data_IF_220957353053
#
_entry.id   IF_220957353053
#
_cell.length_a   1.000
_cell.length_b   1.000
_cell.length_c   1.000
_cell.angle_alpha   90.00
_cell.angle_beta   90.00
_cell.angle_gamma   90.00
#
_symmetry.space_group_name_H-M   'P 1'
#
loop_
_entity.id
_entity.type
_entity.pdbx_description
1 polymer ?
#
# COMPACT_ATOMS: atom_id res chain seq x y z
N UNK A 1 -22.71 -3.24 6.61
CA UNK A 1 -22.26 -3.17 5.92
C UNK A 1 -22.04 -1.74 5.74
N UNK A 2 -22.93 -0.75 5.55
CA UNK A 2 -22.21 0.85 5.67
C UNK A 2 -21.49 0.79 6.51
N UNK A 3 -21.79 0.64 7.53
CA UNK A 3 -20.94 1.06 9.25
C UNK A 3 -19.49 0.97 9.31
N UNK A 4 -18.80 -0.03 8.28
CA UNK A 4 -17.31 -0.72 8.56
C UNK A 4 -16.35 0.16 7.67
N UNK A 5 -17.37 0.99 5.93
CA UNK A 5 -17.00 1.91 5.38
C UNK A 5 -16.42 3.16 5.82
N UNK A 6 -17.92 3.82 6.78
CA UNK A 6 -17.51 5.00 7.29
C UNK A 6 -16.44 5.38 8.36
N UNK A 7 -16.08 3.85 9.41
CA UNK A 7 -14.97 3.83 9.90
C UNK A 7 -13.64 3.80 9.42
N UNK A 8 -13.50 3.30 8.50
CA UNK A 8 -12.58 3.17 7.46
C UNK A 8 -11.56 3.81 6.90
N UNK A 9 -13.02 5.22 6.29
CA UNK A 9 -12.57 6.71 5.65
C UNK A 9 -12.47 7.74 6.77
N UNK A 10 -12.83 7.27 7.88
CA UNK A 10 -12.50 8.39 9.34
C UNK A 10 -11.33 8.08 9.82
N UNK A 11 -10.81 6.77 10.07
CA UNK A 11 -9.60 6.38 10.54
C UNK A 11 -8.46 6.11 9.07
N UNK A 12 -8.48 5.92 8.17
CA UNK A 12 -7.30 6.29 7.16
C UNK A 12 -6.89 7.67 7.10
N UNK A 13 -7.66 8.30 7.35
CA UNK A 13 -7.07 9.80 7.04
C UNK A 13 -6.83 9.97 8.63
N UNK A 14 -5.25 9.57 8.99
CA UNK A 14 -4.96 10.08 10.78
C UNK A 14 -4.79 11.26 10.54
N UNK A 15 -4.82 12.09 9.40
CA UNK A 15 -4.69 13.51 9.04
C UNK A 15 -5.62 14.55 9.67
N UNK A 16 -6.72 13.72 10.15
CA UNK A 16 -7.80 14.15 10.55
C UNK A 16 -7.92 14.58 12.16
N UNK A 17 -7.44 13.97 12.66
CA UNK A 17 -7.19 13.80 14.49
C UNK A 17 -6.05 14.50 14.97
N UNK A 18 -4.54 15.41 14.50
CA UNK A 18 -4.41 16.56 14.69
C UNK A 18 -5.43 17.85 14.70
N UNK A 19 -5.98 17.46 13.35
CA UNK A 19 -6.73 19.07 13.21
C UNK A 19 -8.24 19.09 13.92
N UNK A 20 -8.79 17.75 14.42
CA UNK A 20 -9.64 17.49 15.34
C UNK A 20 -9.12 18.03 16.82
N UNK A 21 -8.01 17.84 17.39
CA UNK A 21 -7.24 17.95 18.44
C UNK A 21 -7.29 19.73 18.56
N UNK A 22 -6.41 20.35 17.19
CA UNK A 22 -6.36 21.62 17.13
C UNK A 22 -7.33 22.31 17.30
N UNK A 23 -8.16 21.87 16.76
CA UNK A 23 -9.89 22.71 16.94
C UNK A 23 -10.41 22.36 18.23
N UNK A 24 -10.26 21.48 18.83
CA UNK A 24 -10.85 20.87 20.25
C UNK A 24 -9.76 22.28 21.51
N UNK A 25 -8.58 21.93 21.00
CA UNK A 25 -7.59 22.91 21.72
C UNK A 25 -8.08 24.72 21.93
N UNK A 26 -8.18 25.03 20.61
CA UNK A 26 -8.67 26.08 20.01
C UNK A 26 -9.79 26.44 20.98
N UNK A 27 -11.00 25.69 20.45
CA UNK A 27 -12.73 25.61 21.21
C UNK A 27 -12.19 26.19 22.42
N UNK A 28 -11.15 24.90 23.49
CA UNK A 28 -11.29 25.18 24.62
C UNK A 28 -10.42 26.74 25.39
N UNK A 29 -9.67 27.30 24.65
CA UNK A 29 -9.05 28.49 24.58
C UNK A 29 -9.84 29.18 24.62
N UNK A 30 -10.63 29.59 23.60
CA UNK A 30 -11.66 30.33 23.33
C UNK A 30 -12.85 30.54 24.30
N UNK A 31 -13.27 29.09 24.57
CA UNK A 31 -14.21 29.22 26.31
C UNK A 31 -13.93 28.93 27.41
N UNK A 32 -12.62 29.78 27.72
CA UNK A 32 -12.06 29.93 28.87
C UNK A 32 -12.65 30.97 29.67
N UNK A 33 -13.35 31.79 28.75
CA UNK A 33 -14.27 32.59 29.93
C UNK A 33 -15.33 32.23 30.41
N UNK A 34 -16.14 31.23 30.04
CA UNK A 34 -17.31 30.20 29.90
C UNK A 34 -17.37 28.97 30.95
N UNK A 35 -15.89 28.59 31.34
CA UNK A 35 -15.93 27.29 32.30
C UNK A 35 -14.89 27.82 33.54
N UNK A 36 -15.71 27.73 34.54
CA UNK A 36 -15.18 27.65 35.49
C UNK A 36 -13.79 26.84 35.91
N UNK A 37 -12.75 27.01 34.66
CA UNK A 37 -11.67 26.24 35.16
C UNK A 37 -10.33 26.60 36.30
N UNK A 38 -9.74 25.82 36.75
CA UNK A 38 -8.68 26.78 37.85
C UNK A 38 -7.44 27.46 36.88
N UNK A 39 -7.57 28.38 37.67
CA UNK A 39 -6.59 29.85 36.91
C UNK A 39 -5.14 28.97 36.77
N UNK A 40 -5.09 28.33 35.62
CA UNK A 40 -3.76 28.14 35.00
C UNK A 40 -2.49 29.36 35.23
N UNK A 41 -1.22 28.77 35.59
CA UNK A 41 -0.64 29.83 35.85
C UNK A 41 0.17 30.39 34.62
N UNK A 42 0.42 31.65 34.64
CA UNK A 42 0.41 32.64 33.03
C UNK A 42 1.81 31.66 32.31
N UNK A 43 2.67 30.89 33.06
CA UNK A 43 3.48 30.48 32.20
C UNK A 43 3.47 28.88 31.82
N UNK A 44 2.44 28.59 32.15
CA UNK A 44 1.70 27.26 31.77
C UNK A 44 1.10 27.59 30.67
N UNK A 45 0.51 28.62 30.63
CA UNK A 45 -0.69 29.10 29.61
C UNK A 45 0.03 29.26 28.24
N UNK A 46 1.73 30.37 28.33
CA UNK A 46 2.49 30.23 27.42
C UNK A 46 2.97 29.13 26.79
N UNK A 47 3.48 28.11 27.41
CA UNK A 47 4.19 27.18 27.21
C UNK A 47 2.68 26.15 26.06
N UNK A 48 1.41 25.81 27.19
CA UNK A 48 0.61 25.50 26.32
C UNK A 48 0.19 26.16 24.70
N UNK A 49 0.23 27.31 24.88
CA UNK A 49 0.07 27.88 23.31
C UNK A 49 0.88 27.79 22.61
N UNK A 50 2.34 27.48 22.83
CA UNK A 50 3.64 27.17 22.18
C UNK A 50 3.22 25.46 21.38
N UNK A 51 2.85 24.98 22.36
CA UNK A 51 2.67 23.63 22.08
C UNK A 51 1.46 23.07 20.54
N UNK A 52 0.46 23.99 20.84
CA UNK A 52 -0.34 24.20 20.12
C UNK A 52 -0.57 25.44 18.58
N UNK A 53 0.71 25.79 18.87
CA UNK A 53 1.05 26.64 17.73
C UNK A 53 2.14 26.15 16.61
N UNK A 54 3.37 24.92 17.64
CA UNK A 54 3.58 23.73 17.26
C UNK A 54 3.43 22.48 16.29
N UNK A 55 1.97 22.24 16.95
CA UNK A 55 1.31 21.22 16.41
C UNK A 55 0.55 21.72 15.36
N UNK A 56 0.17 22.81 15.56
CA UNK A 56 -0.50 23.14 13.74
C UNK A 56 0.44 23.47 12.63
N UNK A 57 1.31 23.85 13.22
CA UNK A 57 2.64 24.24 12.14
C UNK A 57 3.01 23.00 11.38
N UNK A 58 3.15 21.62 12.17
CA UNK A 58 3.24 20.34 12.02
C UNK A 58 2.47 19.97 11.34
N UNK A 59 0.98 19.83 11.50
CA UNK A 59 0.27 19.10 10.70
C UNK A 59 -0.17 20.30 8.93
N UNK A 60 0.51 21.96 9.01
CA UNK A 60 0.16 22.28 8.26
C UNK A 60 1.28 21.76 7.03
N UNK A 61 2.62 22.20 7.91
CA UNK A 61 3.74 20.89 6.82
C UNK A 61 3.33 19.82 6.47
N UNK A 62 2.86 18.89 6.92
CA UNK A 62 2.53 17.77 6.37
C UNK A 62 1.23 17.30 5.38
N UNK A 63 0.35 18.71 5.77
CA UNK A 63 -0.82 18.69 4.93
C UNK A 63 -0.30 19.10 3.52
N UNK A 64 0.60 20.31 4.02
CA UNK A 64 1.10 21.30 2.37
C UNK A 64 2.26 20.06 1.87
N UNK A 65 3.05 19.44 2.31
CA UNK A 65 3.41 18.11 1.57
C UNK A 65 2.85 17.42 0.49
N UNK A 66 1.84 16.61 1.52
CA UNK A 66 0.70 15.82 0.27
C UNK A 66 -0.19 16.47 -0.56
N UNK A 67 -0.54 17.62 -0.29
CA UNK A 67 -1.14 18.64 -1.55
C UNK A 67 -0.42 18.79 -2.48
N UNK A 68 1.08 19.26 -2.08
CA UNK A 68 1.91 19.45 -3.17
C UNK A 68 2.31 18.31 -4.18
N UNK A 69 2.57 16.99 -3.30
CA UNK A 69 2.93 15.76 -4.12
C UNK A 69 1.83 15.16 -4.79
N UNK A 70 0.40 15.16 -4.29
CA UNK A 70 -0.71 14.95 -5.18
C UNK A 70 -0.70 16.28 -6.45
N UNK A 71 -0.79 17.06 -6.75
CA UNK A 71 -0.46 18.80 -7.07
C UNK A 71 0.60 18.15 -8.35
N UNK A 72 1.44 17.62 -8.24
CA UNK A 72 2.88 17.33 -8.92
C UNK A 72 2.87 16.53 -9.66
N UNK A 73 2.35 15.13 -9.46
CA UNK A 73 1.82 14.21 -9.75
C UNK A 73 0.41 14.54 -10.90
N UNK A 74 -0.33 15.14 -10.79
CA UNK A 74 -2.00 15.76 -11.42
C UNK A 74 -1.22 16.32 -12.54
N UNK A 75 -0.37 17.60 -12.10
CA UNK A 75 0.18 18.16 -12.90
C UNK A 75 1.04 17.68 -14.73
N UNK A 76 1.61 16.95 -14.01
CA UNK A 76 2.79 16.26 -15.23
C UNK A 76 3.50 15.06 -14.59
N UNK A 77 2.26 14.09 -14.64
CA UNK A 77 3.13 12.08 -14.04
C UNK A 77 4.09 12.37 -15.28
N UNK A 78 5.55 11.78 -14.28
CA UNK A 78 6.30 11.65 -14.93
C UNK A 78 7.19 10.86 -13.80
N UNK A 79 7.90 10.16 -14.05
CA UNK A 79 9.09 9.51 -13.01
C UNK A 79 9.56 10.59 -11.93
N UNK A 80 10.27 11.49 -12.50
CA UNK A 80 10.75 12.64 -11.39
C UNK A 80 9.58 12.62 -10.89
N UNK A 81 8.21 13.62 -11.14
CA UNK A 81 7.21 13.67 -10.39
C UNK A 81 6.38 12.60 -9.07
N UNK A 82 6.67 11.19 -9.46
CA UNK A 82 6.35 10.49 -8.27
C UNK A 82 7.54 10.44 -7.23
N UNK A 83 8.84 10.38 -8.00
CA UNK A 83 9.50 10.37 -6.96
C UNK A 83 9.93 11.05 -5.80
N UNK A 84 9.39 12.46 -6.13
CA UNK A 84 9.40 14.23 -5.42
C UNK A 84 7.85 13.64 -4.52
N UNK A 85 6.97 12.98 -5.44
CA UNK A 85 5.48 12.35 -4.14
C UNK A 85 6.09 11.86 -3.11
N UNK A 86 6.43 10.73 -3.74
CA UNK A 86 6.77 9.76 -3.02
C UNK A 86 8.06 10.48 -1.32
N UNK A 87 8.82 11.25 -1.80
CA UNK A 87 9.89 11.81 -0.71
C UNK A 87 9.05 13.25 -0.03
N UNK A 88 7.75 13.30 -0.45
CA UNK A 88 7.25 14.55 0.27
C UNK A 88 6.02 13.98 1.30
N UNK A 89 5.28 13.14 0.00
CA UNK A 89 3.75 12.57 0.71
C UNK A 89 4.45 11.33 2.25
N UNK A 90 4.02 11.69 3.59
CA UNK A 90 4.12 10.42 4.77
C UNK A 90 3.33 9.56 4.42
N UNK A 91 2.11 10.04 3.62
CA UNK A 91 1.16 8.99 4.41
C UNK A 91 1.02 7.85 2.83
N UNK A 92 0.65 8.53 1.88
CA UNK A 92 0.65 7.87 0.37
C UNK A 92 1.58 7.13 -0.22
N UNK A 93 2.99 7.82 0.34
CA UNK A 93 4.20 7.22 -0.42
C UNK A 93 4.64 5.84 -1.06
N UNK A 94 3.95 5.46 -0.97
CA UNK A 94 3.36 3.47 -1.24
C UNK A 94 2.75 3.56 -2.45
N UNK A 95 2.17 4.17 -2.40
CA UNK A 95 1.31 4.28 -3.90
C UNK A 95 1.90 5.09 -5.09
N UNK A 96 2.59 6.39 -4.49
CA UNK A 96 3.57 6.70 -5.59
C UNK A 96 4.78 5.74 -6.14
N UNK A 97 5.32 5.27 -4.95
CA UNK A 97 6.32 4.31 -5.09
C UNK A 97 6.03 3.10 -6.08
N UNK A 98 4.95 2.45 -5.72
CA UNK A 98 4.14 1.54 -6.65
C UNK A 98 3.53 1.85 -8.00
N UNK A 99 3.29 3.31 -7.89
CA UNK A 99 2.95 3.53 -9.06
C UNK A 99 4.23 4.10 -10.45
N UNK A 100 5.23 4.22 -9.58
CA UNK A 100 6.88 4.27 -10.01
C UNK A 100 7.59 3.16 -10.72
N UNK A 101 7.67 1.82 -10.23
CA UNK A 101 7.48 0.46 -10.22
C UNK A 101 6.75 0.25 -11.31
N UNK A 102 5.04 0.10 -11.44
CA UNK A 102 4.35 -0.12 -12.60
C UNK A 102 4.59 0.65 -13.66
N UNK A 103 4.97 1.82 -13.62
CA UNK A 103 5.59 3.06 -15.11
C UNK A 103 6.98 2.66 -15.33
N UNK A 104 7.20 1.79 -14.64
CA UNK A 104 8.64 1.52 -14.89
C UNK A 104 8.92 -0.09 -16.03
N UNK A 105 7.59 -0.68 -15.92
CA UNK A 105 7.31 -1.79 -16.96
C UNK A 105 7.29 -1.26 -18.47
N UNK A 106 6.75 -0.34 -18.92
CA UNK A 106 7.09 0.18 -20.28
C UNK A 106 8.05 0.11 -21.03
N UNK A 107 8.43 -0.24 -22.03
CA UNK A 107 9.32 0.13 -23.25
C UNK A 107 10.34 0.94 -22.99
N UNK A 108 12.02 1.04 -23.39
CA UNK A 108 12.55 1.99 -23.33
C UNK A 108 12.86 3.63 -22.07
N UNK A 109 12.89 2.57 -20.92
CA UNK A 109 13.07 3.46 -19.78
C UNK A 109 14.79 3.26 -19.02
N UNK A 110 15.62 4.61 -19.09
CA UNK A 110 16.80 4.48 -18.82
C UNK A 110 17.10 3.46 -17.72
N UNK A 111 18.62 2.78 -17.31
CA UNK A 111 18.97 2.51 -16.20
C UNK A 111 18.50 2.89 -15.08
N UNK A 112 18.84 4.15 -14.99
CA UNK A 112 18.71 5.26 -13.76
C UNK A 112 17.46 4.63 -13.02
N UNK A 113 15.98 4.91 -13.82
CA UNK A 113 15.11 4.63 -13.66
C UNK A 113 14.71 2.96 -13.55
N UNK A 114 15.44 2.48 -13.76
CA UNK A 114 15.20 1.04 -13.91
C UNK A 114 15.77 0.73 -12.13
N UNK A 115 17.14 1.38 -12.28
CA UNK A 115 17.59 1.09 -10.73
C UNK A 115 16.68 1.42 -9.31
N UNK A 116 15.90 3.07 -9.80
CA UNK A 116 15.39 3.59 -8.88
C UNK A 116 14.01 2.46 -8.38
N UNK A 117 13.09 1.71 -9.73
CA UNK A 117 12.27 1.32 -9.35
C UNK A 117 12.74 -0.17 -8.41
N UNK A 118 13.71 -0.81 -8.79
CA UNK A 118 14.55 -1.56 -8.02
C UNK A 118 14.49 -1.39 -6.41
N UNK A 119 14.66 -0.33 -6.21
CA UNK A 119 15.36 -0.16 -4.92
C UNK A 119 13.41 0.80 -4.24
N UNK A 120 12.74 1.16 -4.80
CA UNK A 120 11.51 0.97 -4.65
C UNK A 120 10.77 -0.34 -4.38
N UNK A 121 10.68 -1.44 -5.19
CA UNK A 121 10.43 -2.44 -5.30
C UNK A 121 11.12 -3.01 -3.88
N UNK A 122 12.28 -3.01 -3.81
CA UNK A 122 12.46 -3.74 -2.41
C UNK A 122 12.21 -2.87 -1.27
N UNK A 123 11.81 -1.69 -1.12
CA UNK A 123 10.89 -0.57 -0.03
C UNK A 123 9.82 -1.47 0.23
N UNK A 124 9.02 -1.23 -0.96
CA UNK A 124 7.28 -2.17 -0.85
C UNK A 124 6.98 -3.48 -0.42
N UNK A 125 8.35 -4.15 -0.96
CA UNK A 125 8.15 -5.57 -0.42
C UNK A 125 8.14 -6.06 1.25
N UNK A 126 8.55 -4.72 2.39
CA UNK A 126 8.74 -5.01 3.42
C UNK A 126 7.20 -3.94 4.54
N UNK A 127 6.24 -3.72 3.06
CA UNK A 127 5.02 -3.23 4.01
C UNK A 127 4.13 -3.74 3.41
N UNK A 128 3.54 -3.63 4.82
CA UNK A 128 2.32 -4.55 5.19
C UNK A 128 1.13 -4.17 4.73
N UNK A 129 1.22 -5.06 3.23
CA UNK A 129 -0.15 -4.61 2.54
C UNK A 129 -1.16 -5.72 1.79
N UNK A 130 -1.73 -5.47 1.59
CA UNK A 130 -2.87 -6.63 1.04
C UNK A 130 -3.13 -6.80 -0.47
N UNK A 131 -2.23 -5.58 -1.21
CA UNK A 131 -2.52 -5.26 -2.50
C UNK A 131 -1.37 -5.31 -3.19
N UNK A 132 0.16 -4.47 -2.86
CA UNK A 132 1.15 -4.48 -2.97
C UNK A 132 1.94 -5.41 -3.41
N UNK A 133 1.44 -6.55 -2.66
CA UNK A 133 2.46 -8.04 -3.37
C UNK A 133 2.04 -8.33 -4.77
N UNK A 134 0.56 -8.43 -5.13
CA UNK A 134 0.58 -8.72 -6.39
C UNK A 134 1.12 -8.32 -7.42
N UNK A 135 1.08 -6.67 -7.45
CA UNK A 135 1.96 -5.81 -8.15
C UNK A 135 3.60 -6.23 -8.24
N UNK A 136 4.05 -6.06 -7.08
CA UNK A 136 5.74 -6.45 -7.02
C UNK A 136 5.60 -8.05 -7.83
N UNK A 137 5.12 -8.93 -7.19
CA UNK A 137 5.17 -10.19 -8.50
C UNK A 137 4.73 -9.87 -9.79
N UNK A 138 4.18 -9.18 -10.48
CA UNK A 138 3.83 -8.52 -11.78
C UNK A 138 5.40 -7.94 -12.30
N UNK A 139 5.80 -7.66 -11.42
CA UNK A 139 6.95 -6.47 -11.75
C UNK A 139 8.14 -7.59 -11.92
N UNK A 140 8.30 -8.25 -10.46
CA UNK A 140 9.60 -9.30 -10.78
C UNK A 140 9.39 -10.57 -11.71
N UNK A 141 8.63 -11.01 -12.59
CA UNK A 141 8.22 -11.61 -13.18
C UNK A 141 8.51 -10.87 -14.73
N UNK A 142 8.40 -9.67 -15.06
CA UNK A 142 8.48 -8.92 -16.14
C UNK A 142 10.15 -8.34 -15.98
N UNK A 143 10.84 -8.74 -15.05
CA UNK A 143 12.31 -8.30 -14.83
C UNK A 143 13.07 -9.48 -14.82
N UNK A 144 12.13 -10.47 -15.36
CA UNK A 144 13.10 -12.20 -15.00
C UNK A 144 13.78 -11.84 -13.58
N UNK A 145 12.84 -12.42 -12.84
CA UNK A 145 13.31 -12.40 -11.30
C UNK A 145 12.61 -13.59 -10.43
N UNK A 146 11.80 -14.66 -11.06
CA UNK A 146 11.22 -15.75 -10.85
C UNK A 146 10.86 -15.91 -9.12
N UNK A 147 11.89 -16.16 -8.31
CA UNK A 147 11.95 -16.27 -7.30
C UNK A 147 10.66 -15.30 -5.83
N UNK A 148 11.80 -13.90 -6.24
CA UNK A 148 10.74 -12.73 -5.86
C UNK A 148 9.52 -12.72 -5.99
N UNK A 149 9.10 -12.92 -7.40
CA UNK A 149 8.08 -12.99 -7.51
C UNK A 149 7.03 -13.97 -6.80
N UNK A 150 7.56 -15.00 -6.69
CA UNK A 150 6.62 -16.24 -6.29
C UNK A 150 6.76 -15.60 -4.53
N UNK A 151 8.00 -15.06 -4.17
CA UNK A 151 7.57 -14.65 -2.36
C UNK A 151 6.63 -13.50 -2.78
N UNK A 152 6.33 -13.04 -3.63
CA UNK A 152 5.01 -12.18 -2.87
C UNK A 152 4.38 -12.87 -3.28
N UNK A 153 3.88 -13.29 -4.42
CA UNK A 153 2.65 -14.20 -4.78
C UNK A 153 2.05 -15.36 -3.25
N UNK A 154 3.07 -15.87 -2.91
CA UNK A 154 3.07 -16.31 -1.11
C UNK A 154 2.30 -15.73 -0.44
N UNK A 155 3.56 -14.30 -0.12
CA UNK A 155 2.42 -13.57 0.76
C UNK A 155 1.69 -12.53 0.48
N UNK A 156 1.05 -12.48 -1.03
CA UNK A 156 -0.48 -12.24 -1.26
C UNK A 156 -1.62 -13.34 -0.77
N UNK A 157 -1.08 -14.49 -1.09
CA UNK A 157 -2.20 -15.61 -1.14
C UNK A 157 -1.93 -15.67 0.48
N UNK A 158 -1.31 -15.69 1.17
CA UNK A 158 -1.27 -15.34 2.97
C UNK A 158 -2.35 -14.16 3.12
N UNK A 159 -2.42 -13.01 2.31
CA UNK A 159 -3.59 -12.25 3.23
C UNK A 159 -4.73 -12.17 2.29
N UNK A 160 -4.96 -13.35 1.32
CA UNK A 160 -5.85 -13.02 0.72
C UNK A 160 -7.20 -14.39 0.86
N UNK A 161 -6.44 -15.89 1.59
CA UNK A 161 -6.64 -16.94 1.78
C UNK A 161 -7.96 -17.42 1.53
N UNK A 162 -8.95 -16.30 1.88
CA UNK A 162 -10.19 -16.97 2.00
C UNK A 162 -11.39 -16.12 0.46
N UNK A 163 -10.74 -15.26 -0.12
CA UNK A 163 -11.07 -14.65 -1.24
C UNK A 163 -10.31 -15.24 -2.77
N UNK A 164 -11.73 -15.72 -3.46
CA UNK A 164 -11.79 -16.77 -4.54
C UNK A 164 -10.97 -15.89 -6.15
N UNK A 165 -12.09 -14.24 -5.91
CA UNK A 165 -10.96 -13.66 -6.90
C UNK A 165 -10.00 -12.94 -7.02
N UNK A 166 -9.39 -13.30 -5.88
CA UNK A 166 -7.90 -12.89 -5.21
C UNK A 166 -6.89 -14.23 -5.74
N UNK A 167 -7.33 -15.82 -5.81
CA UNK A 167 -6.87 -16.93 -6.02
C UNK A 167 -6.81 -16.81 -8.05
N UNK A 168 -8.17 -16.43 -8.19
CA UNK A 168 -8.24 -16.23 -9.62
C UNK A 168 -7.31 -15.11 -10.48
N UNK A 169 -6.80 -13.93 -9.49
CA UNK A 169 -6.06 -13.17 -10.41
C UNK A 169 -4.33 -13.91 -9.93
N UNK A 170 -3.92 -14.53 -9.26
CA UNK A 170 -2.91 -14.88 -9.02
C UNK A 170 -2.79 -15.73 -10.10
N UNK A 171 -3.43 -16.65 -10.75
CA UNK A 171 -3.24 -18.28 -11.48
C UNK A 171 -3.56 -17.46 -12.40
N UNK A 172 -4.35 -16.20 -13.06
CA UNK A 172 -3.97 -15.32 -14.46
C UNK A 172 -2.87 -14.69 -14.47
N UNK A 173 -2.40 -14.15 -13.37
CA UNK A 173 -0.84 -13.25 -13.52
C UNK A 173 0.02 -14.51 -14.29
N UNK A 174 -0.06 -15.82 -13.18
CA UNK A 174 0.63 -17.28 -13.61
C UNK A 174 1.07 -17.01 -15.01
N UNK A 175 -0.34 -17.23 -15.59
CA UNK A 175 -0.40 -17.66 -17.12
C UNK A 175 -0.04 -16.77 -17.83
N UNK A 176 0.19 -15.34 -17.66
CA UNK A 176 0.63 -14.58 -18.48
C UNK A 176 2.21 -14.49 -18.61
N UNK A 177 2.78 -15.20 -17.71
CA UNK A 177 3.82 -15.35 -17.34
C UNK A 177 4.55 -16.61 -17.62
N UNK A 178 3.43 -17.69 -18.21
CA UNK A 178 3.91 -18.96 -18.38
C UNK A 178 4.98 -19.49 -18.88
N UNK A 179 5.95 -20.30 -18.36
CA UNK A 179 7.35 -20.41 -18.60
C UNK A 179 7.61 -21.56 -19.09
N UNK A 180 8.23 -22.67 -19.70
CA UNK A 180 8.77 -23.87 -19.66
C UNK A 180 9.94 -23.84 -18.86
N UNK A 181 9.89 -23.61 -17.45
CA UNK A 181 11.40 -24.17 -16.63
C UNK A 181 10.31 -24.65 -15.36
N UNK A 182 11.77 -25.43 -14.76
CA UNK A 182 11.77 -26.09 -13.74
C UNK A 182 11.54 -25.82 -12.64
N UNK A 183 12.16 -23.77 -12.42
CA UNK A 183 11.67 -23.29 -10.96
C UNK A 183 10.37 -22.72 -11.27
N UNK A 184 10.35 -22.06 -12.17
CA UNK A 184 8.64 -21.66 -12.56
C UNK A 184 7.63 -22.80 -12.25
N UNK A 185 8.01 -23.34 -12.75
CA UNK A 185 6.93 -24.73 -12.30
C UNK A 185 7.07 -25.50 -10.79
N UNK A 186 8.06 -25.41 -10.41
CA UNK A 186 8.14 -25.56 -8.76
C UNK A 186 7.43 -24.41 -7.75
N UNK A 187 7.46 -23.32 -8.38
CA UNK A 187 6.76 -22.27 -8.01
C UNK A 187 5.29 -21.97 -8.13
N UNK A 188 4.79 -22.81 -9.06
CA UNK A 188 3.56 -22.81 -9.44
C UNK A 188 2.70 -23.99 -8.39
N UNK A 189 3.83 -24.83 -7.94
CA UNK A 189 3.24 -25.85 -6.94
C UNK A 189 3.20 -25.43 -5.92
N UNK A 190 4.05 -24.65 -5.51
CA UNK A 190 3.73 -24.10 -3.68
C UNK A 190 2.57 -23.51 -3.71
N UNK A 191 2.41 -22.49 -4.78
CA UNK A 191 1.14 -21.98 -4.66
C UNK A 191 -0.49 -22.72 -4.79
N UNK A 192 0.00 -23.40 -5.87
CA UNK A 192 -1.24 -24.63 -5.54
C UNK A 192 -1.09 -25.47 -4.25
N UNK A 193 -0.07 -25.37 -3.46
CA UNK A 193 0.02 -26.58 -2.45
C UNK A 193 -0.85 -25.54 -1.18
N UNK A 194 -0.29 -24.11 -1.09
CA UNK A 194 -1.40 -22.92 -0.04
C UNK A 194 -2.69 -23.20 -0.72
N UNK A 195 -2.90 -23.31 -2.12
CA UNK A 195 -4.76 -23.31 -1.90
C UNK A 195 -5.14 -24.59 -1.68
N UNK A 196 -4.61 -25.93 -1.86
CA UNK A 196 -4.97 -27.19 -1.52
C UNK A 196 -5.32 -26.97 0.20
N UNK A 197 -4.01 -26.92 0.90
CA UNK A 197 -4.06 -26.70 2.33
C UNK A 197 -5.31 -25.72 2.91
N UNK A 198 -5.40 -24.28 2.32
CA UNK A 198 -6.39 -23.85 2.27
C UNK A 198 -7.57 -24.51 2.28
N UNK A 199 -7.77 -25.20 1.43
CA UNK A 199 -9.45 -25.65 0.82
C UNK A 199 -9.30 -26.95 1.44
N UNK A 200 -8.47 -27.72 1.84
CA UNK A 200 -8.50 -28.83 3.18
C UNK A 200 -9.37 -28.34 4.73
N UNK A 201 -8.62 -27.40 4.63
CA UNK A 201 -9.16 -26.60 6.33
C UNK A 201 -10.40 -25.98 6.27
N UNK A 202 -11.06 -25.65 5.04
CA UNK A 202 -12.07 -24.94 5.19
C UNK A 202 -13.10 -25.46 3.75
N UNK A 203 -13.22 -26.38 3.66
CA UNK A 203 -14.43 -27.37 3.17
C UNK A 203 -14.42 -26.91 1.86
N UNK A 204 -12.86 -26.55 1.34
CA UNK A 204 -12.93 -26.70 -0.05
C UNK A 204 -14.20 -25.40 -1.17
N UNK A 205 -14.13 -24.13 -0.43
CA UNK A 205 -14.82 -23.24 -0.80
C UNK A 205 -13.90 -22.48 -1.78
N UNK A 206 -12.86 -22.14 -2.35
CA UNK A 206 -12.19 -21.61 -3.48
C UNK A 206 -12.10 -22.68 -4.33
N UNK A 207 -13.35 -22.32 -5.32
CA UNK A 207 -13.18 -23.11 -6.68
C UNK A 207 -12.66 -21.98 -8.00
N UNK A 208 -11.93 -22.24 -8.54
CA UNK A 208 -10.92 -21.72 -9.90
C UNK A 208 -11.80 -22.24 -11.03
N UNK A 209 -11.77 -21.25 -12.25
CA UNK A 209 -12.51 -21.40 -13.18
C UNK A 209 -11.51 -22.47 -13.81
N UNK A 210 -12.05 -22.77 -15.47
CA UNK A 210 -11.68 -24.00 -16.23
C UNK A 210 -10.48 -23.63 -16.53
N UNK A 211 -10.12 -22.14 -16.73
CA UNK A 211 -8.82 -22.56 -17.48
C UNK A 211 -7.64 -22.26 -16.56
N UNK A 212 -7.83 -21.79 -15.29
CA UNK A 212 -6.85 -22.26 -14.29
C UNK A 212 -6.46 -23.33 -13.50
N UNK A 213 -7.57 -24.23 -13.72
CA UNK A 213 -7.19 -25.25 -13.62
C UNK A 213 -6.64 -26.31 -14.51
N UNK A 214 -6.86 -25.94 -15.77
CA UNK A 214 -6.38 -26.68 -16.83
C UNK A 214 -5.04 -26.01 -16.96
N UNK A 215 -4.76 -24.58 -16.44
CA UNK A 215 -3.02 -24.50 -16.36
C UNK A 215 -2.57 -25.60 -15.27
N UNK A 216 -2.94 -25.57 -13.96
CA UNK A 216 -2.16 -25.91 -12.48
C UNK A 216 -2.37 -27.23 -13.67
N UNK A 217 -2.88 -28.22 -14.70
CA UNK A 217 -2.85 -29.41 -14.43
C UNK A 217 -1.59 -29.87 -15.75
N UNK A 218 -1.40 -28.68 -16.21
CA UNK A 218 -0.23 -28.44 -17.28
C UNK A 218 1.02 -28.27 -16.57
N UNK A 219 0.96 -27.46 -15.68
CA UNK A 219 2.18 -27.19 -14.49
C UNK A 219 2.58 -27.78 -13.45
N UNK A 220 1.79 -28.94 -13.04
CA UNK A 220 1.99 -29.84 -12.03
C UNK A 220 2.05 -31.27 -12.37
N UNK A 221 2.12 -31.55 -13.78
CA UNK A 221 2.12 -32.90 -14.52
C UNK A 221 3.83 -32.87 -15.15
#
# INVERSE_FOLDING_TARGET
>A
MAGHAATEVVFSTYSYLPMAFGVFALLILCCDGALPLPRLDIKFRTGYMFGVVAMLLAFALLLGGNLAAARMVASKPSFESLASAAALDKYEWADYELSYVRSSLVSNITPDIRQQADKYAEHLATVNSNTIPIYLAEYYFSTNRPEQAFAMLEKYADYVASDAAAWQSIFSLLQSFEQDRADFRQGVGRIVQMLNDWNEQNMGQIQLDEEAQAFISRMTD
#
